data_IF_185981189741
#
_entry.id   IF_185981189741
#
_cell.length_a   1.000
_cell.length_b   1.000
_cell.length_c   1.000
_cell.angle_alpha   90.00
_cell.angle_beta   90.00
_cell.angle_gamma   90.00
#
_symmetry.space_group_name_H-M   'P 1'
#
loop_
_entity.id
_entity.type
_entity.pdbx_description
1 polymer ?
#
# COMPACT_ATOMS: atom_id res chain seq x y z
N UNK A 1 16.75 10.02 1.82
CA UNK A 1 15.69 8.87 1.74
C UNK A 1 15.75 7.54 1.04
N UNK A 2 15.83 7.05 1.05
CA UNK A 2 15.04 5.65 -0.22
C UNK A 2 14.21 5.27 -0.01
N UNK A 3 12.94 4.99 -0.87
CA UNK A 3 11.71 5.12 -0.58
C UNK A 3 11.26 3.96 -1.81
N UNK A 4 10.52 2.54 -1.21
CA UNK A 4 10.41 1.46 -2.09
C UNK A 4 8.58 2.17 -2.04
N UNK A 5 7.78 1.75 -3.13
CA UNK A 5 6.19 2.32 -3.24
C UNK A 5 6.31 0.96 -3.86
N UNK A 6 5.04 0.10 -3.70
CA UNK A 6 4.53 -0.57 -4.14
C UNK A 6 2.60 -0.63 -4.12
N UNK A 7 1.96 -1.50 -4.89
CA UNK A 7 0.60 -1.56 -4.46
C UNK A 7 -0.16 -3.24 -5.28
N UNK A 8 -1.42 -3.59 -4.98
CA UNK A 8 -1.78 -4.49 -5.21
C UNK A 8 -1.47 -5.87 -5.32
N UNK A 9 -0.66 -6.46 -3.75
CA UNK A 9 0.27 -7.82 -3.98
C UNK A 9 -1.32 -8.39 -3.92
N UNK A 10 -2.39 -8.58 -3.41
CA UNK A 10 -3.66 -9.08 -3.59
C UNK A 10 -3.39 -10.60 -3.51
N UNK A 11 -2.09 -10.59 -1.47
CA UNK A 11 -2.09 -12.04 -1.04
C UNK A 11 -1.02 -12.92 -1.71
N UNK A 12 -0.50 -12.37 -2.77
CA UNK A 12 0.66 -13.33 -3.61
C UNK A 12 1.94 -12.88 -2.49
N UNK A 13 2.34 -14.24 -1.84
CA UNK A 13 3.19 -14.13 -1.18
C UNK A 13 4.81 -14.44 -1.88
N UNK A 14 4.63 -14.72 -3.31
CA UNK A 14 5.38 -14.67 -4.04
C UNK A 14 6.01 -13.21 -4.47
N UNK A 15 5.20 -12.44 -5.02
CA UNK A 15 5.49 -11.14 -5.11
C UNK A 15 5.66 -10.45 -4.13
N UNK A 16 5.25 -10.30 -2.92
CA UNK A 16 5.51 -9.75 -1.64
C UNK A 16 7.47 -10.14 -1.28
N UNK A 17 7.36 -11.44 -1.53
CA UNK A 17 8.94 -11.79 -0.89
C UNK A 17 9.71 -11.03 -2.28
N UNK A 18 9.58 -10.93 -3.40
CA UNK A 18 10.45 -10.36 -4.48
C UNK A 18 10.25 -8.86 -4.13
N UNK A 19 8.94 -8.08 -3.77
CA UNK A 19 8.87 -6.60 -3.18
C UNK A 19 10.31 -6.81 -1.61
N UNK A 20 9.68 -7.47 -0.57
CA UNK A 20 11.24 -7.14 0.28
C UNK A 20 12.55 -7.48 -0.26
N UNK A 21 13.31 -8.25 -0.95
CA UNK A 21 14.28 -8.58 -1.77
C UNK A 21 14.90 -7.06 -2.19
N UNK A 22 13.74 -6.72 -2.69
CA UNK A 22 13.80 -5.18 -3.37
C UNK A 22 14.29 -4.11 -2.67
N UNK A 23 13.53 -4.27 -1.20
CA UNK A 23 13.54 -3.44 -0.46
C UNK A 23 14.93 -3.52 0.24
N UNK A 24 15.18 -4.72 0.74
CA UNK A 24 16.55 -4.95 1.14
C UNK A 24 17.47 -5.05 0.30
N UNK A 25 17.88 -5.01 -0.87
CA UNK A 25 19.11 -4.77 -1.92
C UNK A 25 19.04 -3.20 -2.22
N UNK A 26 17.75 -2.47 -2.54
CA UNK A 26 17.90 -1.40 -2.55
C UNK A 26 18.25 -0.45 -1.36
N UNK A 27 18.83 -1.04 0.28
CA UNK A 27 18.94 -0.68 1.41
C UNK A 27 17.81 0.81 2.13
N UNK A 28 16.39 0.51 1.47
CA UNK A 28 15.30 0.82 1.43
C UNK A 28 14.82 1.78 3.13
N UNK A 29 14.37 3.18 3.46
CA UNK A 29 14.29 3.05 4.36
C UNK A 29 12.65 3.16 5.17
N UNK A 30 11.99 2.96 3.64
CA UNK A 30 10.51 3.45 4.07
C UNK A 30 9.65 2.26 2.75
N UNK A 31 8.94 2.05 3.01
CA UNK A 31 7.91 0.89 2.49
C UNK A 31 6.21 1.87 2.18
N UNK A 32 6.33 1.97 1.39
CA UNK A 32 5.10 2.77 1.04
C UNK A 32 3.96 1.81 0.11
N UNK A 33 3.01 1.01 0.57
CA UNK A 33 1.74 0.70 0.19
C UNK A 33 0.75 1.39 -0.18
N UNK A 34 -0.02 1.35 -1.26
CA UNK A 34 -1.03 2.02 -2.38
C UNK A 34 -2.40 0.93 -2.04
N UNK A 35 -2.70 -0.25 -1.08
CA UNK A 35 -3.97 -0.81 -1.07
C UNK A 35 -3.59 -2.10 -1.53
N UNK A 36 -4.89 -2.98 -1.49
CA UNK A 36 -4.78 -3.88 -2.11
C UNK A 36 -4.17 -5.09 -1.44
N UNK A 37 -4.31 -5.19 -0.47
CA UNK A 37 -2.33 -5.88 0.03
C UNK A 37 -3.31 -7.81 -0.31
N UNK A 38 -4.25 -8.25 0.54
CA UNK A 38 -4.16 -9.45 1.26
C UNK A 38 -5.66 -10.48 0.14
N UNK A 39 -6.59 -9.71 0.25
CA UNK A 39 -7.85 -10.52 -1.03
C UNK A 39 -7.51 -10.30 -2.32
N UNK A 40 -7.90 -11.15 -3.23
CA UNK A 40 -7.02 -11.49 -4.42
C UNK A 40 -8.71 -10.29 -5.40
N UNK A 41 -9.45 -9.82 -5.13
CA UNK A 41 -10.40 -9.34 -5.44
C UNK A 41 -11.23 -10.25 -6.32
N UNK A 42 -12.88 -10.39 -6.46
CA UNK A 42 -13.62 -11.07 -7.41
C UNK A 42 -13.13 -11.09 -9.07
N UNK A 43 -13.04 -10.24 -9.12
CA UNK A 43 -12.72 -9.88 -10.41
C UNK A 43 -11.10 -10.32 -11.19
N UNK A 44 -10.54 -10.16 -10.63
CA UNK A 44 -8.56 -11.01 -10.72
C UNK A 44 -8.77 -12.52 -10.64
N UNK A 45 -8.21 -12.70 -11.12
CA UNK A 45 -7.74 -14.18 -11.05
C UNK A 45 -6.23 -14.74 -9.93
N UNK A 46 -6.50 -15.65 -9.02
CA UNK A 46 -5.73 -16.11 -8.40
C UNK A 46 -4.20 -15.91 -8.58
N UNK A 47 -3.57 -14.52 -8.10
CA UNK A 47 -1.74 -14.71 -8.48
C UNK A 47 -0.93 -15.75 -7.75
N UNK A 48 -0.11 -15.63 -8.14
CA UNK A 48 0.95 -16.60 -8.25
C UNK A 48 1.41 -17.20 -6.68
N UNK A 49 1.20 -17.61 -5.79
CA UNK A 49 1.59 -18.38 -4.60
C UNK A 49 0.52 -17.15 -3.48
N UNK A 50 -0.48 -17.61 -3.74
CA UNK A 50 -1.70 -16.94 -3.31
C UNK A 50 -2.02 -17.31 -1.53
N UNK A 51 -0.97 -16.70 -1.04
CA UNK A 51 -1.00 -16.89 0.83
C UNK A 51 -1.02 -15.63 1.14
N UNK A 52 -2.66 -15.48 1.83
CA UNK A 52 -2.66 -14.31 2.37
C UNK A 52 -1.80 -13.53 3.76
N UNK A 53 -1.75 -15.16 4.79
CA UNK A 53 -1.28 -15.32 5.72
C UNK A 53 0.38 -14.92 5.63
N UNK A 54 0.48 -15.84 4.40
CA UNK A 54 1.75 -15.66 4.43
C UNK A 54 2.94 -14.04 4.16
N UNK A 55 1.91 -13.46 3.25
CA UNK A 55 1.90 -11.81 2.96
C UNK A 55 2.17 -10.95 4.45
N UNK A 56 1.06 -11.42 6.06
CA UNK A 56 1.12 -10.73 6.44
C UNK A 56 2.25 -11.42 7.60
N UNK A 57 3.13 -12.76 7.75
CA UNK A 57 4.28 -13.50 8.26
C UNK A 57 5.70 -12.38 7.67
N UNK A 58 5.45 -11.79 6.04
CA UNK A 58 6.71 -11.89 5.86
C UNK A 58 6.36 -9.66 5.90
N UNK A 59 5.35 -9.45 6.25
CA UNK A 59 5.12 -7.92 6.23
C UNK A 59 6.05 -7.46 7.35
N UNK A 60 5.44 -8.11 8.66
CA UNK A 60 6.25 -8.35 9.58
C UNK A 60 7.27 -8.35 10.23
N UNK A 61 8.14 -8.85 8.93
CA UNK A 61 9.71 -8.02 9.43
C UNK A 61 10.09 -6.33 9.18
N UNK A 62 9.02 -5.80 8.63
CA UNK A 62 9.18 -4.36 8.66
C UNK A 62 8.04 -3.54 8.60
N UNK A 63 7.43 -4.20 9.48
CA UNK A 63 6.35 -3.07 9.70
C UNK A 63 6.20 -1.83 10.43
N UNK A 64 6.85 -1.77 10.87
CA UNK A 64 7.47 0.15 11.85
C UNK A 64 7.81 0.71 10.71
N UNK A 65 8.06 0.68 9.39
CA UNK A 65 8.61 0.91 8.44
C UNK A 65 7.86 0.74 6.75
N UNK A 66 6.06 0.67 7.25
CA UNK A 66 5.27 0.48 6.32
C UNK A 66 4.65 1.92 6.92
N UNK A 67 3.98 2.46 5.55
CA UNK A 67 2.63 2.92 5.46
C UNK A 67 1.71 2.72 4.38
N UNK A 68 0.50 2.41 4.50
CA UNK A 68 0.26 1.98 3.57
C UNK A 68 -1.49 2.91 3.74
N UNK A 69 -2.15 2.67 2.54
CA UNK A 69 -3.59 2.75 2.11
C UNK A 69 -4.51 1.98 2.22
N UNK A 70 -5.82 2.46 2.20
CA UNK A 70 -6.66 0.88 2.21
C UNK A 70 -6.89 1.02 0.47
N UNK A 71 -7.31 -0.32 -0.51
CA UNK A 71 -7.61 -0.07 -1.66
C UNK A 71 -9.46 -0.84 -1.22
N UNK A 72 -9.77 -0.70 -2.44
CA UNK A 72 -11.25 -0.97 -2.64
C UNK A 72 -11.17 -2.64 -2.10
N UNK A 73 -10.12 -3.67 -2.05
CA UNK A 73 -10.51 -5.50 -1.39
C UNK A 73 -9.85 -5.43 -0.58
N UNK A 74 -9.42 -4.15 0.42
CA UNK A 74 -9.07 -4.33 1.93
C UNK A 74 -9.99 -4.22 2.59
N UNK A 75 -10.43 -5.05 3.12
CA UNK A 75 -11.44 -5.25 4.11
C UNK A 75 -11.17 -5.36 5.88
N UNK A 76 -11.90 -4.72 6.46
CA UNK A 76 -11.90 -4.59 7.96
C UNK A 76 -11.24 -5.85 8.86
N UNK A 77 -11.48 -7.15 7.91
CA UNK A 77 -10.65 -8.73 8.68
C UNK A 77 -9.11 -8.33 8.13
N UNK A 78 -8.73 -7.76 6.80
CA UNK A 78 -7.64 -7.60 6.40
C UNK A 78 -6.54 -6.67 7.29
N UNK A 79 -7.42 -5.90 7.53
CA UNK A 79 -7.14 -4.79 8.86
C UNK A 79 -6.55 -5.21 10.42
N UNK A 80 -7.27 -6.29 10.96
CA UNK A 80 -7.27 -6.88 11.86
C UNK A 80 -6.00 -7.61 12.28
N UNK A 81 -5.84 -8.59 10.62
CA UNK A 81 -4.46 -9.59 10.83
C UNK A 81 -3.43 -8.98 10.05
N UNK A 82 -3.40 -7.37 9.64
CA UNK A 82 -2.15 -6.58 9.37
C UNK A 82 -0.89 -5.93 10.31
N UNK A 83 0.13 -6.21 10.29
CA UNK A 83 0.89 -5.67 11.75
C UNK A 83 1.05 -4.39 11.46
N UNK A 84 0.13 -3.65 10.74
CA UNK A 84 0.74 -2.13 10.31
C UNK A 84 -1.01 -1.52 10.21
N UNK A 85 -1.18 -0.16 10.59
CA UNK A 85 -2.61 0.31 10.37
C UNK A 85 -2.80 0.97 8.93
N UNK A 86 -3.60 0.80 8.70
CA UNK A 86 -3.84 1.20 7.27
C UNK A 86 -5.07 2.83 7.35
N UNK A 87 -4.65 3.34 6.24
CA UNK A 87 -5.15 4.86 6.60
C UNK A 87 -6.62 4.72 4.99
N UNK A 88 -7.57 4.56 5.74
CA UNK A 88 -9.02 4.56 4.90
C UNK A 88 -9.96 5.78 4.97
N UNK A 89 -9.93 6.00 3.71
CA UNK A 89 -11.01 7.53 3.30
C UNK A 89 -12.50 6.93 4.31
N UNK A 90 -12.72 5.99 4.14
CA UNK A 90 -14.71 5.98 4.45
C UNK A 90 -14.78 5.81 6.11
N UNK A 91 -13.35 5.32 6.84
CA UNK A 91 -13.47 4.92 8.27
C UNK A 91 -14.13 6.23 9.13
N UNK A 92 -15.16 5.73 10.00
CA UNK A 92 -15.63 6.68 11.02
C UNK A 92 -14.54 6.92 11.62
N UNK A 93 -14.55 8.53 12.17
CA UNK A 93 -13.54 9.42 12.83
C UNK A 93 -12.88 8.68 14.14
N UNK A 94 -13.72 7.54 14.50
CA UNK A 94 -13.81 6.78 15.76
C UNK A 94 -13.09 5.94 15.78
N UNK A 95 -12.76 4.83 14.43
CA UNK A 95 -12.11 3.18 14.30
C UNK A 95 -10.81 3.65 13.32
N UNK A 96 -10.02 4.26 13.17
CA UNK A 96 -9.28 4.47 12.32
C UNK A 96 -8.25 5.51 11.78
N UNK A 97 -7.23 5.42 11.34
CA UNK A 97 -6.71 6.89 9.97
C UNK A 97 -7.60 7.10 9.05
N UNK A 98 -7.97 8.70 9.09
CA UNK A 98 -8.50 8.74 8.08
C UNK A 98 -7.86 9.62 6.71
N UNK A 99 -7.92 9.21 5.95
CA UNK A 99 -7.54 10.58 5.30
C UNK A 99 -6.26 9.65 4.13
N UNK A 100 -5.59 10.53 3.10
CA UNK A 100 -4.69 10.59 2.34
C UNK A 100 -3.38 10.57 3.29
N UNK A 101 -2.80 9.60 3.74
CA UNK A 101 -1.03 10.30 3.93
C UNK A 101 -0.45 10.95 3.38
N UNK A 102 0.32 11.71 3.11
CA UNK A 102 1.63 11.70 2.66
C UNK A 102 2.67 11.87 3.54
N UNK A 103 4.36 12.15 3.05
CA UNK A 103 5.17 11.75 3.29
C UNK A 103 6.09 12.71 2.47
N UNK A 104 6.71 13.49 3.41
CA UNK A 104 7.69 15.23 3.24
C UNK A 104 9.13 14.33 2.94
N UNK A 105 9.80 13.93 1.42
CA UNK A 105 10.77 13.78 1.57
C UNK A 105 11.57 14.60 0.30
N UNK A 106 12.67 15.62 1.10
CA UNK A 106 13.58 16.67 0.28
C UNK A 106 12.82 17.70 0.23
N UNK A 107 11.98 18.06 0.66
CA UNK A 107 10.65 19.30 0.61
C UNK A 107 9.49 18.67 -0.34
N UNK A 108 9.91 17.18 -0.70
CA UNK A 108 8.71 17.41 -1.90
C UNK A 108 7.58 16.12 -1.40
N UNK A 109 6.24 16.94 -1.55
CA UNK A 109 4.95 16.24 -0.88
C UNK A 109 4.44 15.34 -1.40
N UNK A 110 4.70 13.51 -0.94
CA UNK A 110 4.71 12.33 -2.01
C UNK A 110 3.17 12.12 -0.98
N UNK A 111 1.68 12.26 -1.71
CA UNK A 111 0.58 11.63 -1.47
C UNK A 111 0.23 10.25 -2.10
N UNK A 112 -0.39 9.59 -1.08
CA UNK A 112 -0.50 8.11 -1.33
C UNK A 112 -2.55 7.80 -1.42
N UNK A 113 -2.20 7.26 -2.53
CA UNK A 113 -4.39 6.65 -2.50
C UNK A 113 -4.37 5.80 -2.96
N UNK A 114 -5.35 4.43 -3.23
CA UNK A 114 -5.48 3.70 -3.93
C UNK A 114 -5.61 3.80 -5.34
N UNK A 115 -6.24 5.09 -5.66
CA UNK A 115 -6.68 5.96 -7.04
C UNK A 115 -8.49 5.12 -7.03
N UNK A 116 -8.67 4.53 -6.61
CA UNK A 116 -10.11 4.46 -6.95
C UNK A 116 -11.11 5.19 -6.72
N UNK A 117 -10.96 6.52 -5.79
CA UNK A 117 -12.02 7.40 -6.03
C UNK A 117 -10.95 8.35 -6.77
N UNK A 118 -12.22 9.68 -7.26
CA UNK A 118 -11.28 10.61 -7.81
C UNK A 118 -9.69 11.36 -6.67
N UNK A 119 -9.55 11.95 -7.63
CA UNK A 119 -7.55 12.33 -7.12
C UNK A 119 -8.11 13.69 -6.19
N UNK A 120 -7.92 13.61 -5.01
CA UNK A 120 -8.09 14.93 -3.97
C UNK A 120 -7.47 15.93 -4.72
N UNK A 121 -7.54 17.00 -3.92
CA UNK A 121 -6.77 18.97 -4.46
C UNK A 121 -5.89 18.41 -3.94
N UNK A 122 -4.45 18.73 -4.82
CA UNK A 122 -2.78 18.82 -4.37
C UNK A 122 -2.52 20.12 -4.49
N UNK A 123 -1.36 20.60 -3.54
CA UNK A 123 -0.30 21.76 -3.57
C UNK A 123 0.55 21.23 -4.92
N UNK A 124 0.57 22.51 -5.37
CA UNK A 124 1.93 22.81 -6.24
C UNK A 124 2.59 22.02 -6.01
N UNK A 125 3.66 20.90 -7.26
CA UNK A 125 4.74 20.12 -6.85
C UNK A 125 4.90 19.22 -5.82
N UNK A 126 3.76 18.78 -5.84
CA UNK A 126 3.08 17.78 -4.70
C UNK A 126 3.33 16.60 -5.68
N UNK A 127 4.04 15.10 -5.29
CA UNK A 127 3.49 13.86 -6.11
C UNK A 127 2.33 13.16 -5.90
N UNK A 128 1.59 12.46 -6.59
CA UNK A 128 0.51 11.58 -6.04
C UNK A 128 0.86 10.29 -7.15
N UNK A 129 0.64 9.72 -6.30
CA UNK A 129 1.49 7.96 -6.22
C UNK A 129 0.00 6.75 -5.59
N UNK A 130 -0.30 6.37 -6.91
CA UNK A 130 -2.11 5.44 -6.67
C UNK A 130 -1.67 4.30 -7.35
N UNK A 131 -2.02 2.88 -7.04
CA UNK A 131 -2.12 1.94 -7.55
C UNK A 131 -3.87 1.33 -8.79
N UNK A 132 -4.46 0.86 -7.82
CA UNK A 132 -5.68 0.18 -8.45
C UNK A 132 -5.59 -0.71 -10.39
N UNK A 133 -5.04 0.24 -10.78
CA UNK A 133 -5.29 0.31 -12.15
C UNK A 133 -4.55 -1.26 -12.68
N UNK A 134 -3.72 -1.31 -12.13
CA UNK A 134 -2.68 -2.59 -12.64
C UNK A 134 -1.74 -2.30 -13.88
N UNK A 135 -1.70 -0.95 -14.37
CA UNK A 135 -1.30 -0.58 -15.34
C UNK A 135 -0.07 0.64 -15.02
N UNK A 136 1.01 0.35 -15.40
CA UNK A 136 1.95 1.83 -15.16
C UNK A 136 1.46 2.64 -15.69
N UNK A 137 1.56 3.88 -14.75
CA UNK A 137 1.40 5.01 -15.82
C UNK A 137 2.39 6.15 -14.71
N UNK A 138 3.57 6.87 -15.43
CA UNK A 138 3.80 8.43 -15.12
C UNK A 138 3.39 9.56 -15.98
N UNK A 139 2.62 10.23 -15.45
CA UNK A 139 2.00 11.60 -15.79
C UNK A 139 2.70 13.07 -15.37
#
# INVERSE_FOLDING_TARGET
MKIIIASDLHGSAKWCAELLSAYDRENAELLLLCGDILYHGPRNPLPDDYSPMKVVELLTRIKDKIICVCGNCDSEVDRMVLPFEMYCKHLPYETGRRGSPSVCVNSVFIYLDHGHYPAPYLPEGAVYITGHTHVPLNV
#
